data_IF_819430892444
#
_entry.id   IF_819430892444
#
_cell.length_a   1.000
_cell.length_b   1.000
_cell.length_c   1.000
_cell.angle_alpha   90.00
_cell.angle_beta   90.00
_cell.angle_gamma   90.00
#
_symmetry.space_group_name_H-M   'P 1'
#
loop_
_entity.id
_entity.type
_entity.pdbx_description
1 polymer ?
#
# COMPACT_ATOMS: atom_id res chain seq x y z
N UNK A 1 42.90 -20.61 12.18
CA UNK A 1 43.14 -19.11 12.45
C UNK A 1 41.99 -18.84 11.26
N UNK A 2 40.93 -17.94 11.31
CA UNK A 2 40.29 -16.97 10.15
C UNK A 2 39.71 -17.51 9.26
N UNK A 3 38.48 -17.98 8.94
CA UNK A 3 37.51 -17.98 7.76
C UNK A 3 37.06 -16.62 7.85
N UNK A 4 36.88 -15.43 6.99
CA UNK A 4 35.87 -14.54 6.64
C UNK A 4 35.04 -14.92 5.83
N UNK A 5 33.74 -14.61 6.91
CA UNK A 5 32.31 -14.75 5.74
C UNK A 5 31.99 -13.41 5.53
N UNK A 6 32.44 -13.41 4.31
CA UNK A 6 31.56 -11.99 3.32
C UNK A 6 30.32 -12.25 3.56
N UNK A 7 29.38 -11.26 4.25
CA UNK A 7 28.27 -11.48 4.32
C UNK A 7 27.52 -10.00 2.75
N UNK A 8 26.91 -10.41 2.38
CA UNK A 8 26.27 -10.01 1.18
C UNK A 8 25.01 -9.70 1.86
N UNK A 9 24.99 -8.75 2.42
CA UNK A 9 23.63 -7.82 2.55
C UNK A 9 23.70 -6.45 1.75
N UNK A 10 22.92 -6.74 0.19
CA UNK A 10 22.83 -5.51 -0.99
C UNK A 10 21.14 -5.51 -0.37
N UNK A 11 20.98 -4.31 0.69
CA UNK A 11 20.12 -3.65 1.30
C UNK A 11 19.78 -2.56 0.16
N UNK A 12 19.06 -2.87 -1.30
CA UNK A 12 18.61 -2.11 -1.95
C UNK A 12 17.58 -1.03 -1.91
N UNK A 13 18.34 0.42 -1.35
CA UNK A 13 17.81 1.07 -1.69
C UNK A 13 17.01 1.97 -3.00
N UNK A 14 15.90 1.20 -3.35
CA UNK A 14 15.39 1.53 -4.11
C UNK A 14 15.98 3.21 -4.93
N UNK A 15 16.92 3.20 -6.07
CA UNK A 15 17.38 4.45 -5.89
C UNK A 15 16.25 5.57 -6.35
N UNK A 16 16.60 6.71 -6.19
CA UNK A 16 15.50 7.86 -6.61
C UNK A 16 14.91 7.88 -8.04
N UNK A 17 16.16 7.06 -8.55
CA UNK A 17 15.67 6.97 -10.33
C UNK A 17 14.93 6.35 -10.84
N UNK A 18 14.65 4.90 -9.97
CA UNK A 18 13.22 4.08 -10.24
C UNK A 18 12.20 4.77 -10.33
N UNK A 19 12.14 5.63 -9.33
CA UNK A 19 10.67 6.44 -8.57
C UNK A 19 10.27 7.24 -10.29
N UNK A 20 11.27 7.74 -10.49
CA UNK A 20 11.19 8.97 -11.46
C UNK A 20 11.39 8.20 -12.90
N UNK A 21 11.63 7.47 -13.02
CA UNK A 21 11.81 6.39 -14.46
C UNK A 21 10.53 5.60 -14.67
N UNK A 22 9.61 5.22 -13.60
CA UNK A 22 8.51 4.40 -13.56
C UNK A 22 7.34 6.23 -13.75
N UNK A 23 7.64 7.35 -13.13
CA UNK A 23 6.81 8.14 -13.35
C UNK A 23 6.77 8.74 -14.76
N UNK A 24 8.23 8.77 -15.45
CA UNK A 24 8.15 8.81 -16.79
C UNK A 24 7.54 8.41 -17.92
N UNK A 25 7.73 6.79 -17.30
CA UNK A 25 7.03 5.61 -17.96
C UNK A 25 5.37 6.27 -17.89
N UNK A 26 5.05 5.93 -17.24
CA UNK A 26 3.51 6.19 -17.01
C UNK A 26 3.04 7.40 -17.62
N UNK A 27 3.64 8.93 -17.47
CA UNK A 27 2.99 9.65 -18.12
C UNK A 27 3.17 9.51 -19.39
N UNK A 28 4.27 8.91 -20.25
CA UNK A 28 4.12 8.55 -21.68
C UNK A 28 2.93 7.82 -22.07
N UNK A 29 2.56 6.60 -21.15
CA UNK A 29 1.74 5.92 -20.90
C UNK A 29 -0.11 6.40 -21.14
N UNK A 30 0.42 7.37 -20.44
CA UNK A 30 -1.05 8.16 -20.34
C UNK A 30 -1.42 9.16 -21.66
N UNK A 31 -0.08 9.29 -21.80
CA UNK A 31 -0.43 11.16 -22.97
C UNK A 31 -0.33 9.99 -24.43
N UNK A 32 0.37 8.84 -24.48
CA UNK A 32 -0.12 8.14 -26.00
C UNK A 32 -1.10 7.26 -25.83
N UNK A 33 -1.38 6.66 -25.05
CA UNK A 33 -2.21 5.63 -24.83
C UNK A 33 -3.63 5.48 -24.43
N UNK A 34 -3.57 6.47 -22.70
CA UNK A 34 -5.00 6.23 -22.35
C UNK A 34 -5.80 7.80 -23.10
N UNK A 35 -5.16 8.67 -23.21
CA UNK A 35 -5.83 9.84 -23.74
C UNK A 35 -6.23 9.68 -24.86
N UNK A 36 -5.50 9.19 -25.78
CA UNK A 36 -6.13 8.53 -27.00
C UNK A 36 -7.58 7.49 -27.00
N UNK A 37 -7.66 6.67 -26.29
CA UNK A 37 -8.12 5.36 -26.15
C UNK A 37 -9.47 6.54 -25.68
N UNK A 38 -9.42 7.29 -24.36
CA UNK A 38 -10.28 8.01 -24.09
C UNK A 38 -11.45 9.05 -25.07
N UNK A 39 -10.57 9.61 -25.41
CA UNK A 39 -11.32 10.47 -27.04
C UNK A 39 -11.92 9.75 -27.66
N UNK A 40 -11.34 8.35 -28.00
CA UNK A 40 -11.99 7.34 -28.90
C UNK A 40 -13.55 7.13 -28.01
N UNK A 41 -13.62 6.46 -27.01
CA UNK A 41 -14.78 5.76 -26.42
C UNK A 41 -15.12 7.38 -25.85
N UNK A 42 -14.95 8.43 -25.79
CA UNK A 42 -16.01 9.54 -25.04
C UNK A 42 -15.37 10.96 -26.43
N UNK A 43 -16.42 10.93 -27.07
CA UNK A 43 -15.62 11.61 -28.12
C UNK A 43 -15.77 13.46 -27.85
N UNK A 44 -17.28 13.48 -27.05
CA UNK A 44 -17.21 14.84 -26.54
C UNK A 44 -16.34 15.25 -25.61
N UNK A 45 -15.20 14.60 -24.95
CA UNK A 45 -14.46 15.07 -24.15
C UNK A 45 -13.08 15.26 -24.89
N UNK A 46 -13.17 14.84 -25.83
CA UNK A 46 -11.76 14.71 -26.97
C UNK A 46 -10.92 15.69 -27.19
N UNK A 47 -11.65 17.35 -27.12
CA UNK A 47 -10.79 18.30 -27.48
C UNK A 47 -10.13 18.79 -25.72
N UNK A 48 -10.78 18.45 -24.68
CA UNK A 48 -10.70 18.08 -23.34
C UNK A 48 -9.39 17.48 -22.87
N UNK A 49 -9.24 16.21 -23.56
CA UNK A 49 -7.99 15.49 -23.19
C UNK A 49 -7.12 15.65 -24.38
N UNK A 50 -7.11 16.31 -25.73
CA UNK A 50 -5.98 16.12 -26.92
C UNK A 50 -5.34 17.69 -26.59
N UNK A 51 -6.08 18.95 -26.18
CA UNK A 51 -5.52 20.05 -26.04
C UNK A 51 -4.48 20.50 -25.16
N UNK A 52 -4.11 19.65 -24.52
CA UNK A 52 -2.81 19.45 -23.86
C UNK A 52 -3.07 18.26 -23.12
N UNK A 53 -2.64 17.19 -23.88
CA UNK A 53 -2.19 15.96 -23.80
C UNK A 53 -0.93 15.98 -22.18
N UNK A 54 -0.14 16.49 -22.49
CA UNK A 54 1.16 16.01 -21.72
C UNK A 54 0.93 16.68 -19.78
N UNK A 55 -0.22 17.81 -20.02
CA UNK A 55 -0.75 18.31 -18.51
C UNK A 55 -1.40 17.46 -18.62
N UNK A 56 -2.70 17.11 -19.15
CA UNK A 56 -3.64 16.51 -18.44
C UNK A 56 -2.72 15.10 -18.17
N UNK A 57 -1.61 14.59 -18.88
CA UNK A 57 -0.88 13.11 -18.50
C UNK A 57 0.04 13.31 -17.41
N UNK A 58 0.64 14.50 -17.11
CA UNK A 58 1.06 14.80 -15.61
C UNK A 58 0.15 14.67 -14.84
N UNK A 59 -0.72 15.46 -14.76
CA UNK A 59 -1.66 15.65 -13.53
C UNK A 59 -2.71 14.13 -13.28
N UNK A 60 -3.19 13.40 -13.95
CA UNK A 60 -3.65 12.55 -14.00
C UNK A 60 -2.69 11.11 -13.04
N UNK A 61 -1.23 11.18 -13.38
CA UNK A 61 0.12 10.59 -13.24
C UNK A 61 0.22 10.94 -11.18
N UNK A 62 0.35 12.03 -11.23
CA UNK A 62 0.07 12.31 -9.27
C UNK A 62 -1.25 11.62 -8.83
N UNK A 63 -2.35 11.24 -9.29
CA UNK A 63 -3.83 11.42 -8.76
C UNK A 63 -3.46 9.79 -9.23
N UNK A 64 -3.38 9.07 -10.23
CA UNK A 64 -3.30 7.59 -10.32
C UNK A 64 -1.90 7.13 -9.93
N UNK A 65 -1.11 7.70 -8.94
CA UNK A 65 0.37 6.90 -8.54
C UNK A 65 -0.09 5.54 -7.66
N UNK A 66 0.72 4.92 -8.16
CA UNK A 66 0.48 3.53 -7.22
C UNK A 66 0.00 2.64 -8.11
N UNK A 67 -0.75 2.94 -9.00
CA UNK A 67 -1.23 1.97 -10.20
C UNK A 67 -0.79 1.82 -11.13
N UNK A 68 -0.92 0.44 -12.07
CA UNK A 68 -0.03 0.21 -13.24
C UNK A 68 -1.21 0.53 -14.35
N UNK A 69 -0.12 0.77 -15.46
CA UNK A 69 -1.12 0.90 -16.74
C UNK A 69 -2.44 -0.37 -17.43
N UNK A 70 -2.09 -1.26 -17.07
CA UNK A 70 -3.15 -2.05 -16.93
C UNK A 70 -4.13 -1.65 -16.34
N UNK A 71 -4.09 -1.97 -14.66
CA UNK A 71 -5.15 -1.53 -13.99
C UNK A 71 -6.16 -0.20 -14.45
N UNK A 72 -5.43 0.57 -14.47
CA UNK A 72 -5.90 2.05 -15.25
C UNK A 72 -6.76 1.76 -16.59
N UNK A 73 -5.88 1.21 -17.73
CA UNK A 73 -6.77 0.76 -18.79
C UNK A 73 -8.51 0.00 -18.40
N UNK A 74 -8.12 -1.31 -17.90
CA UNK A 74 -9.40 -1.65 -17.02
C UNK A 74 -10.52 -0.93 -16.90
N UNK A 75 -10.48 -0.44 -15.44
CA UNK A 75 -10.79 0.93 -14.91
C UNK A 75 -11.46 1.78 -16.08
N UNK A 76 -10.75 2.11 -16.95
CA UNK A 76 -11.03 3.08 -18.22
C UNK A 76 -12.64 2.37 -19.19
N UNK A 77 -11.79 0.65 -19.14
CA UNK A 77 -12.62 0.15 -20.25
C UNK A 77 -14.03 -0.23 -20.05
N UNK A 78 -14.03 -0.36 -18.28
CA UNK A 78 -14.77 -0.58 -17.25
C UNK A 78 -16.05 0.52 -17.66
N UNK A 79 -15.57 1.65 -17.35
CA UNK A 79 -16.30 2.72 -17.19
C UNK A 79 -17.00 3.23 -18.94
N UNK A 80 -15.89 2.54 -19.75
CA UNK A 80 -16.98 2.90 -21.27
C UNK A 80 -18.33 2.08 -21.73
N UNK A 81 -18.48 1.06 -21.08
CA UNK A 81 -19.60 -0.01 -21.03
C UNK A 81 -20.78 0.86 -20.56
N UNK A 82 -20.20 1.80 -19.92
CA UNK A 82 -21.24 2.58 -19.33
C UNK A 82 -22.47 3.63 -20.97
N UNK A 83 -23.06 2.94 -21.55
CA UNK A 83 -23.47 3.76 -22.38
C UNK A 83 -24.38 5.33 -22.19
N UNK A 84 -24.74 5.25 -20.99
CA UNK A 84 -25.52 6.27 -20.67
C UNK A 84 -24.39 7.73 -20.11
N UNK A 85 -22.80 7.65 -20.33
CA UNK A 85 -21.95 8.47 -19.86
C UNK A 85 -21.66 9.12 -21.31
N UNK A 86 -21.81 10.21 -21.24
CA UNK A 86 -21.17 11.33 -22.18
C UNK A 86 -19.86 11.58 -22.15
N UNK A 87 -19.49 11.62 -21.38
CA UNK A 87 -18.08 12.58 -21.27
C UNK A 87 -16.78 11.13 -20.31
N UNK A 88 -15.59 11.65 -20.64
CA UNK A 88 -14.86 11.07 -20.03
C UNK A 88 -14.75 11.05 -18.71
N UNK A 89 -14.23 9.68 -18.10
CA UNK A 89 -14.23 9.69 -16.63
C UNK A 89 -13.28 10.83 -16.05
N UNK A 90 -13.34 11.41 -14.45
CA UNK A 90 -11.83 11.70 -13.89
C UNK A 90 -11.26 10.92 -13.44
N UNK A 91 -9.79 11.43 -13.43
CA UNK A 91 -8.78 10.24 -12.54
C UNK A 91 -9.37 9.51 -11.48
N UNK A 92 -10.36 10.41 -10.66
CA UNK A 92 -10.93 9.92 -8.71
C UNK A 92 -11.64 8.76 -9.42
N UNK A 93 -12.42 9.16 -9.93
CA UNK A 93 -13.56 7.70 -10.77
C UNK A 93 -12.70 6.67 -11.08
N UNK A 94 -11.81 6.82 -12.09
CA UNK A 94 -10.76 5.89 -12.62
C UNK A 94 -10.10 5.41 -10.78
N UNK A 95 -9.29 5.71 -10.03
CA UNK A 95 -8.87 5.55 -8.76
C UNK A 95 -10.37 4.51 -8.11
N UNK A 96 -11.36 4.96 -8.49
CA UNK A 96 -12.62 4.25 -7.24
C UNK A 96 -12.80 3.03 -7.66
N UNK A 97 -12.78 2.91 -9.03
CA UNK A 97 -13.10 1.86 -9.62
C UNK A 97 -12.31 0.52 -9.10
N UNK A 98 -10.46 1.05 -9.43
CA UNK A 98 -9.47 -0.06 -9.34
C UNK A 98 -9.64 -0.39 -7.61
N UNK A 99 -9.44 0.76 -6.82
CA UNK A 99 -9.65 0.06 -5.74
C UNK A 99 -10.88 -0.64 -5.38
N UNK A 100 -12.51 -0.09 -5.93
CA UNK A 100 -13.06 -1.60 -5.77
C UNK A 100 -13.05 -2.33 -6.94
N UNK A 101 -12.74 -2.82 -7.62
CA UNK A 101 -11.87 -3.97 -8.56
C UNK A 101 -11.08 -4.37 -7.77
N UNK A 102 -10.40 -4.08 -7.15
CA UNK A 102 -8.97 -4.53 -6.26
C UNK A 102 -9.97 -5.57 -5.47
N UNK A 103 -9.16 -6.96 -4.95
CA UNK A 103 -9.65 -7.78 -4.45
C UNK A 103 -9.57 -7.32 -3.35
N UNK A 104 -10.93 -6.93 -2.32
CA UNK A 104 -10.70 -6.07 -1.06
C UNK A 104 -9.86 -7.49 -0.57
N UNK A 105 -8.86 -6.69 -0.71
CA UNK A 105 -7.33 -7.51 1.13
C UNK A 105 -8.65 -7.78 1.50
N UNK A 106 -8.48 -9.16 1.75
CA UNK A 106 -8.88 -10.06 3.06
C UNK A 106 -8.07 -9.31 3.67
N UNK A 107 -8.24 -8.29 4.79
CA UNK A 107 -8.63 -8.35 5.73
C UNK A 107 -9.65 -9.15 5.95
N UNK A 108 -8.64 -10.52 5.75
CA UNK A 108 -8.66 -11.57 7.34
C UNK A 108 -8.57 -10.82 8.30
N UNK A 109 -10.05 -10.79 9.28
CA UNK A 109 -10.05 -9.97 10.19
C UNK A 109 -8.67 -9.98 11.41
N UNK A 110 -7.82 -9.18 10.75
CA UNK A 110 -6.15 -9.11 11.73
C UNK A 110 -6.65 -8.85 12.77
N UNK A 111 -6.91 -9.15 13.78
CA UNK A 111 -7.17 -9.27 15.21
C UNK A 111 -6.17 -8.58 15.35
N UNK A 112 -6.74 -7.30 15.70
CA UNK A 112 -5.43 -6.36 16.75
C UNK A 112 -4.12 -7.09 16.80
N UNK A 113 -3.15 -6.37 15.73
CA UNK A 113 -1.82 -7.19 15.62
C UNK A 113 -0.99 -6.36 16.83
N UNK A 114 -0.30 -7.41 17.57
CA UNK A 114 0.60 -6.49 18.87
C UNK A 114 1.92 -7.36 18.54
N UNK A 115 2.95 -6.08 18.91
CA UNK A 115 4.63 -6.91 18.57
C UNK A 115 4.69 -6.89 20.39
N UNK A 116 5.39 -8.48 20.10
CA UNK A 116 6.01 -9.16 21.43
C UNK A 116 6.70 -8.04 22.53
N UNK A 117 7.30 -7.13 21.71
CA UNK A 117 8.29 -6.21 22.37
C UNK A 117 7.09 -5.18 22.89
N UNK A 118 5.93 -5.18 22.47
CA UNK A 118 4.64 -4.11 23.05
C UNK A 118 4.73 -5.04 23.94
N UNK A 119 3.95 -6.22 23.78
CA UNK A 119 3.86 -6.91 25.17
C UNK A 119 4.81 -6.99 26.24
N UNK A 120 6.28 -7.19 25.63
CA UNK A 120 7.24 -6.84 26.95
C UNK A 120 7.45 -5.52 27.57
N UNK A 121 7.01 -4.39 26.66
CA UNK A 121 6.97 -3.15 27.76
C UNK A 121 5.70 -3.20 28.19
N UNK A 122 4.78 -3.97 28.12
CA UNK A 122 3.58 -3.95 28.76
C UNK A 122 3.63 -4.87 30.52
N UNK A 123 4.55 -5.89 30.19
CA UNK A 123 4.98 -6.88 31.19
C UNK A 123 5.44 -6.09 32.03
N UNK A 124 6.33 -5.42 31.78
CA UNK A 124 7.75 -4.54 32.47
C UNK A 124 7.01 -3.80 33.32
N UNK A 125 5.74 -2.95 32.55
CA UNK A 125 5.42 -2.12 33.06
C UNK A 125 4.42 -2.46 34.08
N UNK A 126 3.83 -3.47 34.16
CA UNK A 126 2.88 -4.19 35.39
C UNK A 126 3.80 -4.90 36.27
N UNK A 127 4.73 -5.12 36.25
CA UNK A 127 5.50 -5.76 37.38
C UNK A 127 5.92 -4.45 38.10
N UNK A 128 6.52 -3.79 37.15
CA UNK A 128 7.12 -2.23 38.31
C UNK A 128 5.67 -1.29 39.33
N UNK A 129 5.05 -1.63 38.33
CA UNK A 129 3.85 -1.12 38.87
C UNK A 129 3.41 -1.69 40.00
N UNK A 130 3.78 -2.86 40.21
CA UNK A 130 3.49 -4.01 41.61
C UNK A 130 4.54 -3.89 42.31
N UNK A 131 5.60 -4.28 42.19
CA UNK A 131 7.09 -4.65 42.41
C UNK A 131 8.37 -3.38 42.84
N UNK A 132 7.69 -2.27 41.80
CA UNK A 132 8.72 -0.74 42.36
C UNK A 132 9.81 -1.63 41.83
N UNK A 133 10.31 -2.36 40.90
CA UNK A 133 11.13 -2.97 40.40
C UNK A 133 10.67 -3.74 39.26
N UNK A 134 12.03 -4.55 38.31
CA UNK A 134 11.49 -5.16 37.22
C UNK A 134 12.73 -6.49 37.31
N UNK A 135 12.54 -7.31 38.07
CA UNK A 135 12.89 -8.40 38.16
C UNK A 135 12.37 -9.14 36.94
N UNK A 136 13.97 -9.64 36.03
CA UNK A 136 13.88 -10.45 34.39
C UNK A 136 12.78 -12.02 35.30
N UNK A 137 12.81 -12.23 35.91
CA UNK A 137 11.80 -13.40 35.97
C UNK A 137 10.59 -13.27 36.27
N UNK A 138 10.71 -12.20 37.08
CA UNK A 138 8.68 -11.33 37.50
C UNK A 138 8.24 -10.74 35.81
N UNK A 139 9.20 -10.33 34.94
CA UNK A 139 8.95 -9.84 33.90
C UNK A 139 8.43 -11.28 32.74
N UNK A 140 9.43 -11.98 32.92
CA UNK A 140 8.82 -13.15 32.08
C UNK A 140 8.03 -14.14 32.62
N UNK A 141 7.17 -14.32 33.40
CA UNK A 141 5.97 -14.71 34.07
C UNK A 141 4.83 -13.67 33.73
N UNK A 142 4.89 -12.37 33.72
CA UNK A 142 4.18 -11.22 33.00
C UNK A 142 3.72 -11.92 31.94
N UNK A 143 4.71 -11.96 31.20
CA UNK A 143 5.13 -11.61 29.52
C UNK A 143 4.10 -12.93 28.85
N UNK A 144 4.15 -13.66 29.82
CA UNK A 144 3.31 -15.35 28.83
C UNK A 144 1.93 -14.75 29.52
N UNK A 145 1.78 -14.05 30.49
CA UNK A 145 -0.18 -13.90 30.79
C UNK A 145 -0.37 -12.23 29.98
N UNK A 146 0.08 -11.75 29.48
CA UNK A 146 0.14 -10.32 28.56
C UNK A 146 -0.19 -11.01 26.87
N UNK A 147 0.96 -12.28 26.85
CA UNK A 147 0.65 -12.95 25.70
C UNK A 147 -0.72 -13.92 25.71
N UNK A 148 -0.89 -14.60 26.72
CA UNK A 148 -2.21 -15.30 26.62
C UNK A 148 -3.64 -14.05 26.46
N UNK A 149 -3.61 -13.53 27.21
CA UNK A 149 -4.38 -12.38 27.77
C UNK A 149 -4.72 -11.61 25.85
N UNK A 150 -3.74 -11.28 25.08
CA UNK A 150 -3.75 -11.31 23.31
C UNK A 150 -4.54 -11.88 22.46
N UNK A 151 -4.28 -13.20 23.14
CA UNK A 151 -4.49 -14.05 22.13
C UNK A 151 -5.83 -14.18 22.64
N UNK A 152 -6.54 -14.75 23.84
CA UNK A 152 -7.68 -14.17 23.78
C UNK A 152 -8.49 -13.33 23.33
N UNK A 153 -7.99 -12.32 23.36
CA UNK A 153 -8.41 -10.93 22.99
C UNK A 153 -8.73 -10.50 21.09
N UNK A 154 -8.41 -11.66 20.97
CA UNK A 154 -8.04 -12.25 19.56
C UNK A 154 -6.88 -11.51 18.73
N UNK A 155 -5.58 -11.13 19.70
CA UNK A 155 -4.85 -10.51 18.66
C UNK A 155 -3.58 -11.58 18.27
N UNK A 156 -3.37 -10.52 17.76
CA UNK A 156 -2.08 -11.62 16.71
C UNK A 156 -0.73 -10.61 16.89
N UNK A 157 -0.34 -11.78 17.80
CA UNK A 157 1.49 -11.86 18.33
C UNK A 157 2.62 -11.50 16.95
N UNK A 158 2.60 -10.30 16.61
CA UNK A 158 4.16 -10.32 15.44
C UNK A 158 5.43 -10.39 16.20
N UNK A 159 6.39 -11.35 15.68
CA UNK A 159 7.47 -11.18 16.39
C UNK A 159 8.21 -12.28 16.59
N UNK A 160 9.27 -12.81 17.13
CA UNK A 160 10.13 -13.79 17.43
C UNK A 160 9.99 -13.67 19.18
N UNK A 161 10.00 -14.59 19.67
CA UNK A 161 10.07 -15.08 21.15
C UNK A 161 11.26 -14.70 21.18
N UNK A 162 11.85 -14.33 22.11
CA UNK A 162 13.86 -14.41 22.31
C UNK A 162 13.60 -15.77 23.33
#
# INVERSE_FOLDING_TARGET
MTTALRSNQTTALSAPGDILQVSARMSVFLAEELLPLMAGLWPASANQLDGNARGVALAWGSLLKGFNAQQIREAVLQLGEDADRQFAPRPAEVRAVIVKAAPAATVSQSGLCISIRACEVIAEVRVFQRERGVPADAVARELQQVLAEKVHQGAVVTGRVP
#
